data_IF_471769797015
#
_entry.id   IF_471769797015
#
_cell.length_a   1.000
_cell.length_b   1.000
_cell.length_c   1.000
_cell.angle_alpha   90.00
_cell.angle_beta   90.00
_cell.angle_gamma   90.00
#
_symmetry.space_group_name_H-M   'P 1'
#
loop_
_entity.id
_entity.type
_entity.pdbx_description
1 polymer ?
#
# COMPACT_ATOMS: atom_id res chain seq x y z
N UNK A 1 38.63 64.31 -2.69
CA UNK A 1 37.51 62.91 -3.40
C UNK A 1 37.36 62.01 -2.59
N UNK A 2 36.00 62.22 -2.18
CA UNK A 2 35.72 61.20 -1.11
C UNK A 2 34.67 60.02 -1.86
N UNK A 3 35.13 58.59 -1.62
CA UNK A 3 34.78 57.25 -1.80
C UNK A 3 33.90 57.07 -0.60
N UNK A 4 32.81 56.96 -1.31
CA UNK A 4 31.57 56.56 -0.77
C UNK A 4 31.62 54.83 -0.58
N UNK A 5 31.86 54.01 0.38
CA UNK A 5 31.33 52.84 0.85
C UNK A 5 30.11 52.28 0.25
N UNK A 6 29.69 51.58 -0.65
CA UNK A 6 28.21 50.94 -0.99
C UNK A 6 28.65 49.54 0.26
N UNK A 7 28.01 49.43 1.20
CA UNK A 7 27.68 48.13 2.03
C UNK A 7 26.38 47.46 1.34
N UNK A 8 27.00 46.65 0.46
CA UNK A 8 25.56 45.58 0.12
C UNK A 8 25.43 44.75 1.16
N UNK A 9 24.12 45.22 1.47
CA UNK A 9 23.52 43.84 2.97
C UNK A 9 23.10 42.77 1.88
N UNK A 10 23.46 41.80 1.97
CA UNK A 10 23.16 40.15 1.92
C UNK A 10 21.94 39.96 2.32
N UNK A 11 20.77 40.01 2.08
CA UNK A 11 20.05 39.64 2.95
C UNK A 11 19.87 37.83 2.31
N UNK A 12 20.20 37.24 3.48
CA UNK A 12 20.39 35.69 4.08
C UNK A 12 18.92 35.75 4.31
N UNK A 13 17.89 34.77 3.13
CA UNK A 13 16.93 34.64 3.07
C UNK A 13 17.03 32.96 3.79
N UNK A 14 16.80 32.92 4.73
CA UNK A 14 17.09 31.77 5.54
C UNK A 14 16.13 30.80 5.08
N UNK A 15 16.07 30.12 3.83
CA UNK A 15 14.50 28.86 3.78
C UNK A 15 14.65 28.34 4.88
N UNK A 16 13.51 27.94 5.46
CA UNK A 16 13.03 27.32 6.46
C UNK A 16 14.00 26.16 5.97
N UNK A 17 15.22 25.67 7.19
CA UNK A 17 15.46 23.94 6.92
C UNK A 17 14.29 23.17 7.31
N UNK A 18 14.51 22.15 6.61
CA UNK A 18 13.56 20.77 6.39
C UNK A 18 13.94 20.05 7.59
N UNK A 19 13.04 20.03 8.24
CA UNK A 19 13.53 19.15 9.29
C UNK A 19 14.41 17.60 9.16
N UNK A 20 15.38 17.46 9.59
CA UNK A 20 15.90 16.38 9.58
C UNK A 20 15.23 14.69 9.94
N UNK A 21 15.15 13.61 8.92
CA UNK A 21 14.23 12.58 9.42
C UNK A 21 14.26 12.19 11.07
N UNK A 22 15.65 12.53 11.72
CA UNK A 22 15.78 12.09 13.32
C UNK A 22 14.81 13.19 13.68
N UNK A 23 14.84 14.23 13.36
CA UNK A 23 13.68 15.30 14.28
C UNK A 23 12.58 15.02 13.61
N UNK A 24 12.40 14.35 12.54
CA UNK A 24 11.11 13.70 12.31
C UNK A 24 10.84 12.94 12.93
N UNK A 25 11.61 11.78 12.84
CA UNK A 25 10.95 10.55 14.30
C UNK A 25 11.10 10.44 15.40
N UNK A 26 11.91 11.77 15.99
CA UNK A 26 11.48 12.61 17.37
C UNK A 26 10.17 13.22 17.96
N UNK A 27 9.85 14.09 16.87
CA UNK A 27 8.38 14.68 16.96
C UNK A 27 7.14 13.58 16.55
N UNK A 28 7.50 12.60 15.79
CA UNK A 28 6.75 11.35 15.90
C UNK A 28 6.59 10.60 16.97
N UNK A 29 7.68 10.21 17.43
CA UNK A 29 7.87 9.57 18.83
C UNK A 29 6.83 10.52 19.96
N UNK A 30 6.89 11.45 20.05
CA UNK A 30 6.69 12.59 20.78
C UNK A 30 5.03 12.14 20.97
N UNK A 31 4.70 12.31 19.33
CA UNK A 31 3.25 12.10 19.02
C UNK A 31 2.26 10.83 19.57
N UNK A 32 3.39 9.46 18.94
CA UNK A 32 3.22 8.22 19.55
C UNK A 32 2.80 7.97 20.77
N UNK A 33 3.55 9.18 21.73
CA UNK A 33 3.55 8.05 23.21
C UNK A 33 2.45 8.89 23.82
N UNK A 34 1.69 10.29 23.27
CA UNK A 34 0.51 10.72 23.80
C UNK A 34 -0.82 9.50 23.07
N UNK A 35 -0.49 8.67 22.22
CA UNK A 35 -1.51 8.05 22.09
C UNK A 35 -2.12 7.91 20.78
N UNK A 36 -1.88 8.90 19.92
CA UNK A 36 -1.74 8.82 18.63
C UNK A 36 -1.19 8.00 17.38
N UNK A 37 -2.84 7.15 16.90
CA UNK A 37 -2.44 5.64 16.37
C UNK A 37 -1.62 5.83 14.82
N UNK A 38 -1.80 7.06 14.69
CA UNK A 38 -1.56 7.02 13.17
C UNK A 38 0.36 7.89 13.33
N UNK A 39 0.75 8.34 14.38
CA UNK A 39 1.95 8.38 14.68
C UNK A 39 2.63 7.29 14.98
N UNK A 40 2.25 6.32 15.79
CA UNK A 40 2.41 5.18 16.32
C UNK A 40 2.95 4.41 15.18
N UNK A 41 1.96 4.25 14.00
CA UNK A 41 2.39 3.54 12.87
C UNK A 41 3.72 3.92 11.82
N UNK A 42 3.72 5.30 11.93
CA UNK A 42 4.81 6.08 11.25
C UNK A 42 5.68 5.61 12.16
N UNK A 43 6.22 5.74 13.33
CA UNK A 43 7.11 5.98 14.28
C UNK A 43 7.61 4.28 13.79
N UNK A 44 6.80 3.19 13.79
CA UNK A 44 6.89 1.99 13.24
C UNK A 44 7.49 1.63 12.36
N UNK A 45 6.86 2.63 10.87
CA UNK A 45 7.58 2.48 9.92
C UNK A 45 9.12 2.98 9.58
N UNK A 46 9.16 4.21 10.47
CA UNK A 46 10.55 4.75 10.43
C UNK A 46 11.82 4.02 10.92
N UNK A 47 11.24 2.87 12.60
CA UNK A 47 12.45 1.84 12.34
C UNK A 47 12.22 0.51 11.36
N UNK A 48 11.06 0.26 11.05
CA UNK A 48 11.09 -0.71 10.30
C UNK A 48 12.13 -0.33 8.53
N UNK A 49 12.11 1.04 8.38
CA UNK A 49 13.05 0.92 7.06
C UNK A 49 14.68 1.96 7.91
N UNK A 50 14.42 1.83 8.35
CA UNK A 50 15.53 2.64 9.02
C UNK A 50 16.14 4.69 8.78
N UNK A 51 14.56 5.14 8.38
CA UNK A 51 14.56 6.47 8.47
C UNK A 51 14.80 7.23 9.94
N UNK A 52 15.42 8.42 10.02
CA UNK A 52 16.17 8.90 11.14
C UNK A 52 16.58 8.04 12.15
N UNK A 53 16.90 6.88 12.10
CA UNK A 53 17.50 6.46 13.17
C UNK A 53 17.78 4.89 12.05
N UNK A 54 18.56 4.23 13.44
CA UNK A 54 18.94 2.54 12.43
C UNK A 54 17.67 1.81 12.68
N UNK A 55 17.92 0.63 11.24
CA UNK A 55 16.73 -0.33 10.90
C UNK A 55 16.24 -1.20 12.43
N UNK A 56 15.67 -1.06 13.11
CA UNK A 56 15.43 -1.58 14.28
C UNK A 56 14.01 -2.96 14.52
N UNK A 57 14.18 -3.88 13.26
CA UNK A 57 12.67 -4.74 13.04
C UNK A 57 11.39 -4.71 14.53
N UNK A 58 12.39 -5.36 15.73
CA UNK A 58 12.05 -5.57 16.69
C UNK A 58 10.79 -4.79 17.45
N UNK A 59 11.61 -3.27 17.35
CA UNK A 59 10.76 -1.87 17.81
C UNK A 59 9.88 -1.39 16.64
N UNK A 60 10.02 -2.17 15.45
CA UNK A 60 8.77 -1.80 14.69
C UNK A 60 7.57 -2.12 14.95
N UNK A 61 7.91 -3.42 15.30
CA UNK A 61 6.84 -4.62 15.79
C UNK A 61 5.90 -3.87 17.29
N UNK A 62 6.89 -3.73 18.01
CA UNK A 62 6.35 -3.18 19.17
C UNK A 62 5.44 -2.03 19.06
N UNK A 63 6.04 -1.19 18.07
CA UNK A 63 4.88 0.15 17.62
C UNK A 63 3.90 -0.03 16.65
N UNK A 64 4.20 -1.43 16.03
CA UNK A 64 2.79 -1.37 15.18
C UNK A 64 1.99 -2.44 15.72
N UNK A 65 2.20 -3.19 17.04
CA UNK A 65 0.98 -3.33 18.20
C UNK A 65 0.37 -2.39 18.88
N UNK A 66 0.91 -1.10 19.29
CA UNK A 66 0.38 0.29 19.73
C UNK A 66 -0.55 0.54 18.63
N UNK A 67 0.01 0.90 17.78
CA UNK A 67 -0.83 1.28 16.65
C UNK A 67 -2.38 0.68 16.16
N UNK A 68 -2.16 -0.42 16.11
CA UNK A 68 -3.07 -1.61 16.06
C UNK A 68 -3.91 -1.10 17.39
N UNK A 69 -3.84 -1.70 18.48
CA UNK A 69 -4.29 -1.30 19.98
C UNK A 69 -5.46 0.21 19.92
N UNK A 70 -4.74 0.83 18.86
CA UNK A 70 -5.43 2.19 18.85
C UNK A 70 -6.35 2.24 17.72
N UNK A 71 -6.27 1.01 17.02
CA UNK A 71 -7.43 0.99 15.59
C UNK A 71 -6.79 1.34 14.31
N UNK A 72 -5.42 1.21 14.43
CA UNK A 72 -5.18 2.08 13.12
C UNK A 72 -4.80 0.63 12.01
N UNK A 73 -5.68 0.54 10.83
CA UNK A 73 -5.68 -0.43 10.17
C UNK A 73 -4.49 -0.80 9.03
N UNK A 74 -3.33 0.29 9.14
CA UNK A 74 -1.90 0.45 8.71
C UNK A 74 -1.27 -0.34 9.69
N UNK A 75 -1.44 -0.07 11.21
CA UNK A 75 -0.57 -1.03 12.26
C UNK A 75 -0.94 -2.34 12.01
N UNK A 76 -2.31 -3.01 11.68
CA UNK A 76 -2.77 -4.09 11.76
C UNK A 76 -2.11 -4.70 10.62
N UNK A 77 -2.18 -4.23 9.38
CA UNK A 77 -1.35 -4.81 7.96
C UNK A 77 -0.08 -5.27 8.30
N UNK A 78 0.91 -4.00 9.05
CA UNK A 78 1.90 -4.52 9.24
C UNK A 78 2.04 -5.23 10.45
N UNK A 79 1.41 -5.53 11.26
CA UNK A 79 1.57 -6.83 11.76
C UNK A 79 1.20 -7.87 11.21
N UNK A 80 0.39 -8.38 10.53
CA UNK A 80 -0.01 -9.46 9.12
C UNK A 80 1.18 -9.57 8.51
N UNK A 81 2.02 -8.48 8.21
CA UNK A 81 2.93 -8.93 7.23
C UNK A 81 4.18 -9.73 8.30
N UNK A 82 4.57 -9.29 9.66
CA UNK A 82 6.04 -9.91 10.15
C UNK A 82 4.99 -11.16 10.51
N UNK A 83 3.92 -11.26 10.81
CA UNK A 83 3.38 -12.91 11.76
C UNK A 83 3.08 -13.90 10.17
N UNK A 84 3.61 -12.83 8.98
CA UNK A 84 3.68 -13.81 7.49
C UNK A 84 5.02 -14.37 7.54
N UNK A 85 6.01 -13.48 8.38
CA UNK A 85 7.81 -13.94 8.22
C UNK A 85 8.45 -12.91 7.57
N UNK A 86 7.72 -11.31 7.01
CA UNK A 86 8.41 -10.44 7.05
C UNK A 86 9.78 -10.10 7.39
N UNK A 87 10.15 -9.94 8.94
CA UNK A 87 11.60 -10.71 9.40
C UNK A 87 11.56 -11.28 10.50
N UNK A 88 12.39 -12.99 9.96
CA UNK A 88 12.86 -13.64 10.57
C UNK A 88 13.04 -13.26 12.51
N UNK A 89 12.78 -14.53 13.09
CA UNK A 89 13.24 -14.20 14.33
C UNK A 89 13.19 -12.89 15.12
N UNK A 90 12.06 -11.77 14.60
CA UNK A 90 11.04 -10.91 15.49
C UNK A 90 9.97 -11.67 16.13
N UNK A 91 9.18 -12.35 15.35
CA UNK A 91 7.57 -13.05 15.59
C UNK A 91 7.84 -14.22 15.51
N UNK A 92 7.02 -15.27 15.50
CA UNK A 92 7.34 -16.45 15.01
C UNK A 92 6.26 -16.35 14.13
N UNK A 93 6.01 -17.30 13.29
CA UNK A 93 5.36 -17.29 12.12
C UNK A 93 4.24 -17.87 12.09
N UNK A 94 3.07 -17.18 11.64
CA UNK A 94 2.03 -17.53 12.13
C UNK A 94 0.95 -17.41 10.82
N UNK A 95 0.33 -17.99 10.38
CA UNK A 95 -0.49 -17.43 9.26
C UNK A 95 -1.57 -17.22 9.78
N UNK A 96 -2.14 -17.46 10.22
CA UNK A 96 -3.88 -17.22 11.13
C UNK A 96 -3.62 -16.35 11.76
N UNK A 97 -2.89 -15.81 12.50
CA UNK A 97 -2.60 -14.04 12.63
C UNK A 97 -2.44 -13.14 11.60
N UNK A 98 -1.66 -13.58 10.93
CA UNK A 98 -1.27 -12.73 9.58
C UNK A 98 -2.47 -12.47 8.91
N UNK A 99 -3.48 -13.62 8.50
CA UNK A 99 -4.72 -13.44 7.99
C UNK A 99 -5.52 -12.34 8.64
N UNK A 100 -5.72 -12.29 10.30
CA UNK A 100 -6.39 -12.01 10.83
C UNK A 100 -6.28 -10.14 10.98
N UNK A 101 -5.01 -9.73 10.98
CA UNK A 101 -4.51 -8.46 10.98
C UNK A 101 -4.27 -8.11 9.40
N UNK A 102 -4.15 -8.92 9.07
CA UNK A 102 -4.36 -8.37 7.20
C UNK A 102 -5.94 -7.70 7.29
N UNK A 103 -6.76 -9.01 7.57
CA UNK A 103 -8.16 -9.00 7.28
C UNK A 103 -8.59 -6.89 8.05
N UNK A 104 -8.35 -6.74 8.89
CA UNK A 104 -8.13 -5.74 9.48
C UNK A 104 -7.81 -4.39 8.49
N UNK A 105 -7.13 -4.56 7.66
CA UNK A 105 -6.66 -3.40 6.69
C UNK A 105 -7.50 -3.77 5.46
N UNK A 106 -7.70 -4.78 5.19
CA UNK A 106 -8.39 -4.94 4.01
C UNK A 106 -10.08 -4.23 4.03
N UNK A 107 -10.30 -5.06 4.78
CA UNK A 107 -12.33 -4.10 5.26
C UNK A 107 -12.08 -2.56 5.99
N UNK A 108 -11.00 -2.20 6.15
CA UNK A 108 -10.91 -0.65 6.32
C UNK A 108 -10.75 -0.29 4.49
N UNK A 109 -10.59 -1.07 3.54
CA UNK A 109 -10.48 -0.58 1.92
C UNK A 109 -8.76 -0.53 1.57
N UNK A 110 -7.77 -0.90 2.44
CA UNK A 110 -6.57 -0.81 2.09
C UNK A 110 -6.42 -1.84 1.00
N UNK A 111 -6.26 -1.36 -0.54
CA UNK A 111 -5.48 -2.34 -1.89
C UNK A 111 -5.41 -3.42 -1.55
N UNK A 112 -3.80 -2.94 -0.92
CA UNK A 112 -2.48 -4.18 -0.58
C UNK A 112 -3.15 -5.18 0.21
N UNK A 113 -3.65 -4.85 1.03
CA UNK A 113 -4.33 -5.60 2.10
C UNK A 113 -5.45 -6.46 1.54
N UNK A 114 -6.09 -6.22 0.91
CA UNK A 114 -7.27 -6.53 -0.11
C UNK A 114 -6.52 -7.76 -0.92
N UNK A 115 -5.52 -7.57 -1.73
CA UNK A 115 -5.11 -8.46 -2.88
C UNK A 115 -3.90 -9.55 -1.45
N UNK A 116 -3.32 -9.17 -0.52
CA UNK A 116 -2.59 -10.02 0.53
C UNK A 116 -3.51 -11.38 0.82
N UNK A 117 -4.80 -10.48 1.27
CA UNK A 117 -6.13 -11.19 1.86
C UNK A 117 -6.63 -12.74 0.86
N UNK A 118 -6.51 -12.15 -0.45
CA UNK A 118 -7.09 -12.31 -1.64
C UNK A 118 -6.18 -13.82 -1.85
N UNK A 119 -4.86 -13.55 -1.91
CA UNK A 119 -3.94 -14.49 -2.02
C UNK A 119 -3.74 -15.73 -0.98
N UNK A 120 -3.80 -15.15 0.18
CA UNK A 120 -3.87 -15.87 1.25
C UNK A 120 -5.52 -16.73 1.17
N UNK A 121 -6.57 -16.61 1.11
CA UNK A 121 -7.64 -17.39 0.25
C UNK A 121 -7.53 -18.43 -0.61
N UNK A 122 -6.82 -17.71 -2.09
CA UNK A 122 -6.89 -18.88 -3.31
C UNK A 122 -6.00 -20.02 -2.24
N UNK A 123 -4.46 -19.62 -1.75
CA UNK A 123 -3.79 -20.66 -1.15
C UNK A 123 -4.63 -21.39 -0.42
N UNK A 124 -5.16 -20.89 0.58
CA UNK A 124 -6.31 -22.34 1.22
C UNK A 124 -7.44 -22.82 0.62
N UNK A 125 -7.16 -22.76 -0.75
CA UNK A 125 -8.33 -23.08 -1.46
C UNK A 125 -9.70 -22.64 -1.82
N UNK A 126 -9.71 -21.47 -1.24
CA UNK A 126 -10.80 -20.94 -1.14
C UNK A 126 -11.49 -19.72 -2.25
N UNK A 127 -11.48 -20.51 -3.57
CA UNK A 127 -11.29 -19.03 -4.68
C UNK A 127 -12.39 -18.34 -4.77
N UNK A 128 -13.76 -18.60 -4.35
CA UNK A 128 -14.83 -17.56 -4.06
C UNK A 128 -14.38 -16.48 -3.61
N UNK A 129 -13.78 -16.39 -2.36
CA UNK A 129 -13.21 -15.16 -1.35
C UNK A 129 -12.05 -14.84 -1.99
N UNK A 130 -11.16 -15.56 -2.37
CA UNK A 130 -10.78 -14.55 -3.11
C UNK A 130 -10.97 -13.82 -4.30
N UNK A 131 -11.48 -14.39 -5.50
CA UNK A 131 -12.33 -13.48 -6.07
C UNK A 131 -13.18 -12.22 -5.53
N UNK A 132 -13.40 -12.37 -4.56
CA UNK A 132 -14.00 -11.09 -3.83
C UNK A 132 -13.09 -9.96 -3.52
N UNK A 133 -12.16 -10.33 -2.79
CA UNK A 133 -11.00 -9.67 -2.37
C UNK A 133 -10.38 -8.71 -3.58
N UNK A 134 -9.82 -9.86 -4.61
CA UNK A 134 -9.18 -9.40 -6.07
C UNK A 134 -9.88 -8.02 -6.66
N UNK A 135 -11.48 -8.69 -6.54
CA UNK A 135 -12.67 -7.43 -7.82
C UNK A 135 -12.04 -5.97 -6.39
N UNK A 136 -12.60 -6.09 -4.98
CA UNK A 136 -12.53 -5.15 -4.34
C UNK A 136 -11.09 -4.36 -4.31
N UNK A 137 -10.11 -4.83 -4.65
CA UNK A 137 -8.33 -4.37 -5.13
C UNK A 137 -8.23 -3.78 -6.52
N UNK A 138 -8.68 -4.82 -7.42
CA UNK A 138 -8.92 -4.70 -8.32
C UNK A 138 -9.65 -3.50 -9.07
N UNK A 139 -11.38 -2.56 -8.22
CA UNK A 139 -11.81 -1.21 -8.42
C UNK A 139 -10.85 -0.19 -8.13
N UNK A 140 -9.73 -0.39 -7.27
CA UNK A 140 -8.92 0.55 -6.93
C UNK A 140 -7.90 0.75 -7.97
N UNK A 141 -7.58 -0.42 -8.53
CA UNK A 141 -6.49 -0.12 -9.85
C UNK A 141 -5.37 -0.96 -9.43
N UNK A 142 -5.13 -1.62 -8.31
CA UNK A 142 -4.56 -2.42 -7.67
C UNK A 142 -3.79 -3.63 -8.84
N UNK A 143 -2.74 -3.99 -9.26
CA UNK A 143 -2.17 -4.37 -10.80
C UNK A 143 -1.75 -5.65 -10.12
N UNK A 144 -1.66 -5.92 -8.80
CA UNK A 144 -1.45 -7.29 -8.76
C UNK A 144 -2.85 -8.22 -8.44
N UNK A 145 -3.88 -7.13 -8.18
CA UNK A 145 -5.62 -7.74 -7.89
C UNK A 145 -5.83 -8.15 -9.29
N UNK A 146 -5.74 -7.04 -10.00
CA UNK A 146 -5.71 -7.29 -11.55
C UNK A 146 -5.44 -8.49 -12.48
N UNK A 147 -4.21 -8.79 -11.70
CA UNK A 147 -3.44 -9.95 -12.60
C UNK A 147 -3.98 -11.19 -11.95
N UNK A 148 -4.51 -10.80 -10.66
CA UNK A 148 -5.29 -12.50 -9.81
C UNK A 148 -6.54 -12.68 -10.25
N UNK A 149 -7.06 -12.00 -10.35
CA UNK A 149 -8.75 -11.54 -11.61
C UNK A 149 -8.57 -12.33 -12.74
N UNK A 150 -7.44 -11.84 -13.55
CA UNK A 150 -7.16 -12.00 -14.45
C UNK A 150 -6.72 -13.58 -14.94
N UNK A 151 -5.66 -14.44 -14.23
CA UNK A 151 -5.95 -15.64 -13.34
C UNK A 151 -7.15 -16.73 -13.15
N UNK A 152 -7.76 -15.93 -12.29
CA UNK A 152 -9.43 -16.68 -11.73
C UNK A 152 -10.29 -16.97 -12.97
N UNK A 153 -10.22 -15.89 -14.10
CA UNK A 153 -11.13 -16.16 -15.24
C UNK A 153 -10.99 -16.56 -15.95
N UNK A 154 -9.31 -17.01 -16.63
CA UNK A 154 -9.19 -18.19 -16.86
C UNK A 154 -8.86 -19.40 -16.93
N UNK A 155 -8.88 -19.82 -15.62
CA UNK A 155 -8.97 -20.97 -15.15
C UNK A 155 -10.14 -21.30 -14.50
N UNK A 156 -11.56 -20.78 -14.67
CA UNK A 156 -12.70 -20.60 -14.22
C UNK A 156 -12.93 -21.16 -12.48
N UNK A 157 -11.82 -20.49 -11.69
CA UNK A 157 -11.11 -20.46 -10.24
C UNK A 157 -12.46 -19.59 -9.24
N UNK A 158 -13.66 -19.99 -9.04
CA UNK A 158 -14.18 -19.49 -7.76
C UNK A 158 -15.62 -18.22 -8.66
N UNK A 159 -15.55 -18.25 -10.21
CA UNK A 159 -16.12 -17.86 -11.20
C UNK A 159 -16.31 -18.74 -12.44
N UNK A 160 -17.63 -19.02 -12.68
CA UNK A 160 -16.66 -19.36 -14.69
C UNK A 160 -15.76 -18.62 -15.57
N UNK A 161 -15.29 -19.89 -16.38
CA UNK A 161 -14.29 -19.29 -17.11
C UNK A 161 -14.88 -18.35 -18.19
N UNK A 162 -14.01 -16.94 -18.25
CA UNK A 162 -14.33 -16.03 -19.60
C UNK A 162 -12.66 -14.99 -19.56
N UNK A 163 -12.55 -16.00 -21.02
CA UNK A 163 -11.52 -15.40 -21.56
C UNK A 163 -11.27 -13.83 -21.58
N UNK A 164 -12.55 -13.26 -22.03
CA UNK A 164 -12.56 -11.49 -22.63
C UNK A 164 -12.20 -10.77 -21.23
N UNK A 165 -12.94 -11.62 -19.80
CA UNK A 165 -12.88 -10.62 -18.86
C UNK A 165 -11.00 -11.01 -18.70
N UNK A 166 -10.65 -12.26 -18.71
CA UNK A 166 -9.51 -12.34 -18.10
C UNK A 166 -8.65 -11.62 -19.27
N UNK A 167 -8.62 -11.39 -20.38
CA UNK A 167 -7.74 -10.39 -20.95
C UNK A 167 -7.64 -8.87 -20.35
N UNK A 168 -9.26 -8.40 -20.44
CA UNK A 168 -8.90 -6.97 -20.14
C UNK A 168 -8.39 -6.59 -18.68
N UNK A 169 -8.41 -7.52 -17.49
CA UNK A 169 -7.79 -7.54 -16.33
C UNK A 169 -6.40 -7.63 -16.60
N UNK A 170 -5.55 -8.69 -17.28
CA UNK A 170 -4.49 -8.68 -17.50
C UNK A 170 -3.69 -7.83 -18.49
N UNK A 171 -4.34 -7.11 -19.09
CA UNK A 171 -4.32 -5.86 -19.58
C UNK A 171 -4.39 -4.54 -18.49
N UNK A 172 -5.01 -4.17 -18.20
CA UNK A 172 -5.18 -3.23 -16.89
C UNK A 172 -4.56 -3.37 -15.82
N UNK A 173 -3.81 -4.75 -15.58
CA UNK A 173 -2.43 -5.08 -14.82
C UNK A 173 -1.48 -4.32 -15.06
N UNK A 174 -1.15 -4.11 -16.02
CA UNK A 174 0.33 -3.63 -16.65
C UNK A 174 0.92 -3.90 -16.27
N UNK A 175 1.15 -5.42 -15.38
CA UNK A 175 2.06 -6.06 -15.30
C UNK A 175 2.78 -6.87 -16.27
N UNK A 176 1.86 -7.35 -17.76
CA UNK A 176 1.82 -7.99 -18.42
C UNK A 176 2.91 -7.35 -19.52
N UNK A 177 4.04 -8.00 -20.32
CA UNK A 177 4.62 -7.98 -21.59
C UNK A 177 3.85 -8.12 -22.69
N UNK A 178 3.89 -7.09 -23.29
CA UNK A 178 2.98 -6.63 -24.69
C UNK A 178 2.61 -8.26 -25.42
N UNK A 179 3.40 -9.06 -25.97
CA UNK A 179 3.61 -10.23 -26.61
C UNK A 179 2.28 -11.06 -25.77
N UNK A 180 2.81 -10.98 -24.43
CA UNK A 180 1.27 -11.98 -23.86
C UNK A 180 -0.01 -11.24 -23.91
N UNK A 181 -0.02 -10.03 -23.85
CA UNK A 181 -1.26 -9.25 -24.37
C UNK A 181 -1.89 -10.13 -25.53
N UNK A 182 -0.86 -9.75 -26.54
CA UNK A 182 -1.23 -9.42 -28.21
C UNK A 182 -1.48 -11.47 -28.25
N UNK A 183 -0.82 -11.89 -27.55
CA UNK A 183 -1.18 -14.26 -27.87
C UNK A 183 -2.77 -13.70 -27.19
N UNK A 184 -3.05 -13.20 -26.02
CA UNK A 184 -3.91 -13.69 -25.27
C UNK A 184 -5.08 -13.18 -26.15
N UNK A 185 -4.91 -11.54 -27.09
CA UNK A 185 -5.81 -11.23 -28.03
C UNK A 185 -6.35 -11.91 -29.05
N UNK A 186 -5.13 -13.01 -29.39
CA UNK A 186 -5.22 -13.65 -30.83
C UNK A 186 -6.70 -14.83 -30.49
N UNK A 187 -7.01 -15.17 -29.09
CA UNK A 187 -7.38 -16.24 -28.78
C UNK A 187 -9.28 -15.91 -29.06
N UNK A 188 -9.33 -14.78 -28.95
CA UNK A 188 -10.42 -14.17 -28.44
C UNK A 188 -11.45 -14.25 -30.23
N UNK A 189 -12.58 -14.10 -30.29
CA UNK A 189 -13.38 -13.57 -31.20
C UNK A 189 -13.63 -11.97 -31.78
N UNK A 190 -13.54 -11.59 -32.89
CA UNK A 190 -13.81 -9.96 -32.53
C UNK A 190 -14.61 -9.23 -31.43
N UNK A 191 -16.21 -10.03 -31.38
CA UNK A 191 -17.07 -9.57 -30.52
C UNK A 191 -16.25 -9.78 -29.18
N UNK A 192 -15.57 -10.39 -28.85
CA UNK A 192 -15.41 -10.80 -27.45
C UNK A 192 -14.05 -9.53 -27.23
N UNK A 193 -13.07 -9.49 -28.20
CA UNK A 193 -11.95 -9.03 -27.69
C UNK A 193 -12.65 -7.14 -28.05
N UNK A 194 -13.17 -6.87 -28.94
CA UNK A 194 -14.10 -5.49 -28.68
C UNK A 194 -14.77 -5.46 -27.10
N UNK A 195 -15.52 -6.24 -26.79
CA UNK A 195 -16.09 -5.98 -25.36
C UNK A 195 -14.80 -5.98 -24.57
N UNK A 196 -13.99 -6.52 -24.42
CA UNK A 196 -12.60 -6.80 -23.65
C UNK A 196 -11.72 -5.05 -23.91
N UNK A 197 -11.79 -4.74 -24.86
CA UNK A 197 -10.95 -3.48 -24.89
C UNK A 197 -11.87 -2.17 -24.73
N UNK A 198 -13.28 -2.44 -24.82
CA UNK A 198 -14.28 -1.25 -24.09
C UNK A 198 -14.15 -1.38 -22.54
N UNK A 199 -13.90 -2.61 -22.09
CA UNK A 199 -14.31 -2.48 -20.42
C UNK A 199 -12.70 -1.95 -20.07
N UNK A 200 -11.71 -2.16 -20.87
CA UNK A 200 -10.03 -1.43 -20.61
C UNK A 200 -10.05 -0.20 -20.60
N UNK A 201 -10.97 0.47 -21.99
CA UNK A 201 -11.32 1.56 -22.04
C UNK A 201 -11.83 2.56 -21.11
N UNK A 202 -13.11 1.82 -20.62
CA UNK A 202 -13.48 2.86 -19.78
C UNK A 202 -13.71 2.36 -18.60
N UNK A 203 -12.19 1.89 -17.80
CA UNK A 203 -11.59 1.87 -16.73
C UNK A 203 -11.39 2.67 -15.65
N UNK A 204 -11.70 3.25 -14.75
CA UNK A 204 -11.52 4.18 -14.21
C UNK A 204 -11.57 3.73 -12.54
N UNK A 205 -10.07 3.77 -11.79
CA UNK A 205 -9.53 3.11 -10.60
C UNK A 205 -10.18 4.14 -9.64
N UNK A 206 -10.62 3.44 -8.31
CA UNK A 206 -11.43 4.03 -7.36
C UNK A 206 -10.57 3.87 -5.89
N UNK A 207 -9.29 4.56 -5.88
CA UNK A 207 -8.56 3.84 -4.52
C UNK A 207 -9.64 4.76 -3.63
N UNK A 208 -9.42 3.90 -2.58
CA UNK A 208 -9.89 4.62 -0.93
C UNK A 208 -9.15 5.75 -0.51
N UNK A 209 -9.86 6.50 0.20
CA UNK A 209 -9.14 7.47 1.38
C UNK A 209 -7.54 6.31 2.08
N UNK A 210 -7.71 5.78 2.51
CA UNK A 210 -6.87 4.48 3.42
C UNK A 210 -5.50 4.31 2.20
N UNK A 211 -6.11 3.81 0.96
CA UNK A 211 -5.00 3.30 -0.18
C UNK A 211 -3.87 4.99 -0.64
N UNK A 212 -4.88 6.00 -0.64
CA UNK A 212 -4.18 6.96 -0.84
C UNK A 212 -3.33 7.29 -0.21
N UNK A 213 -3.37 7.21 1.02
CA UNK A 213 -2.83 7.50 2.45
C UNK A 213 -1.39 7.10 2.46
N UNK A 214 -1.70 5.72 2.37
CA UNK A 214 -0.52 4.46 2.15
C UNK A 214 0.27 4.82 1.52
N UNK A 215 -0.30 5.23 0.07
CA UNK A 215 0.87 5.30 -0.88
C UNK A 215 1.77 6.67 -0.99
N UNK A 216 1.66 7.26 0.21
CA UNK A 216 2.24 8.82 0.22
C UNK A 216 3.37 8.37 0.91
N UNK A 217 3.58 7.33 2.01
CA UNK A 217 4.64 6.80 2.67
C UNK A 217 5.18 7.87 3.84
N UNK A 218 6.25 7.94 3.56
CA UNK A 218 6.87 9.03 4.65
C UNK A 218 6.38 10.90 4.64
N UNK A 219 5.90 10.68 3.30
CA UNK A 219 5.07 11.98 3.20
C UNK A 219 4.27 12.20 3.97
N UNK A 220 3.02 11.25 4.32
CA UNK A 220 2.41 11.12 5.02
C UNK A 220 2.59 11.61 6.09
N UNK A 221 4.11 11.15 7.04
CA UNK A 221 4.02 11.35 8.24
C UNK A 221 4.15 12.90 8.46
N UNK A 222 5.19 13.49 7.50
CA UNK A 222 5.27 14.96 7.57
C UNK A 222 3.91 15.89 7.63
N UNK A 223 3.37 14.88 7.02
CA UNK A 223 1.72 15.67 6.63
C UNK A 223 0.95 16.21 7.97
N UNK A 224 0.96 14.90 8.89
CA UNK A 224 0.64 14.44 10.24
C UNK A 224 1.10 15.22 11.01
N UNK A 225 2.19 15.46 11.14
CA UNK A 225 2.66 16.27 12.20
C UNK A 225 2.86 17.57 12.11
N UNK A 226 2.39 18.42 10.36
CA UNK A 226 1.89 19.57 10.07
C UNK A 226 0.78 19.53 10.77
N UNK A 227 -0.54 19.18 10.81
CA UNK A 227 -1.80 18.57 10.88
C UNK A 227 -2.14 18.43 12.59
N UNK A 228 -1.14 18.17 13.47
CA UNK A 228 -1.03 17.82 14.67
C UNK A 228 -0.58 18.90 15.54
N UNK A 229 0.29 20.16 14.98
CA UNK A 229 0.25 21.48 15.47
C UNK A 229 -0.63 22.42 15.49
N UNK A 230 -1.53 22.23 14.97
CA UNK A 230 -2.66 23.24 14.00
C UNK A 230 -4.11 22.94 15.28
#
# INVERSE_FOLDING_TARGET
MKFAALAVFCLLFSMPAHASDADTLNAMVALANKGDAEAQYHVGMMYNNGIGTQQDPKQAFEWFQKSTASNDPLGAYKLGCYYAGQFAGVVAIDPDAALKYKLVAAKAGYALAQNDVAILYDRQGNAEEALKWWKLAGDQGYPGALFGLSRAYSAGKGTPRDLSLSYAYFKLSGVAPKKNVNEMASMLSKPELENAEKLVSEFKPQPTPLTLKAKRGFGAAEEHLKTARN
#
